data_IF_491379373055
#
_entry.id   IF_491379373055
#
_cell.length_a   1.000
_cell.length_b   1.000
_cell.length_c   1.000
_cell.angle_alpha   90.00
_cell.angle_beta   90.00
_cell.angle_gamma   90.00
#
_symmetry.space_group_name_H-M   'P 1'
#
loop_
_entity.id
_entity.type
_entity.pdbx_description
1 polymer ?
#
# COMPACT_ATOMS: atom_id res chain seq x y z
N UNK A 1 -4.41 0.43 21.02
CA UNK A 1 -3.63 -0.95 20.39
C UNK A 1 -2.40 -0.30 19.54
N UNK A 2 -1.38 -1.27 19.11
CA UNK A 2 -0.26 -0.60 18.47
C UNK A 2 -0.19 -0.76 16.90
N UNK A 3 -0.93 1.17 16.45
CA UNK A 3 -0.98 1.16 15.02
C UNK A 3 0.39 2.01 14.65
N UNK A 4 0.30 1.65 13.06
CA UNK A 4 1.54 2.79 12.42
C UNK A 4 0.62 3.91 12.41
N UNK A 5 1.07 5.30 13.04
CA UNK A 5 0.70 6.51 12.45
C UNK A 5 0.94 7.10 11.04
N UNK A 6 0.85 8.00 10.71
CA UNK A 6 0.83 8.54 9.12
C UNK A 6 2.55 9.26 8.88
N UNK A 7 3.10 9.80 9.93
CA UNK A 7 4.63 10.07 10.43
C UNK A 7 4.95 8.61 10.39
N UNK A 8 5.00 7.84 11.45
CA UNK A 8 5.05 6.32 11.55
C UNK A 8 5.16 5.16 10.29
N UNK A 9 4.15 5.56 9.05
CA UNK A 9 4.45 4.71 7.78
C UNK A 9 5.30 5.95 7.13
N UNK A 10 5.93 7.28 7.07
CA UNK A 10 6.57 7.56 5.88
C UNK A 10 7.94 7.63 6.29
N UNK A 11 8.51 7.64 7.89
CA UNK A 11 9.56 7.09 8.32
C UNK A 11 9.77 5.73 7.86
N UNK A 12 9.01 4.86 7.91
CA UNK A 12 9.31 3.68 6.97
C UNK A 12 9.84 3.52 5.56
N UNK A 13 8.48 4.12 4.87
CA UNK A 13 8.90 4.44 3.59
C UNK A 13 10.14 5.05 3.18
N UNK A 14 11.11 5.99 4.23
CA UNK A 14 12.06 6.57 3.82
C UNK A 14 13.33 5.56 3.55
N UNK A 15 13.32 4.18 4.58
CA UNK A 15 14.07 3.61 4.40
C UNK A 15 14.24 2.17 3.04
N UNK A 16 12.88 2.72 2.39
CA UNK A 16 12.57 1.86 1.28
C UNK A 16 13.51 2.49 -0.26
N UNK A 17 14.26 1.53 -0.45
CA UNK A 17 15.46 2.58 -1.99
C UNK A 17 14.17 2.68 -2.64
N UNK A 18 13.19 1.55 -2.88
CA UNK A 18 12.43 1.41 -4.31
C UNK A 18 10.98 1.96 -3.98
N UNK A 19 10.81 2.82 -4.80
CA UNK A 19 9.77 3.44 -5.30
C UNK A 19 8.01 2.08 -5.46
N UNK A 20 8.45 1.16 -6.03
CA UNK A 20 7.43 0.34 -5.87
C UNK A 20 7.19 -0.55 -4.36
N UNK A 21 7.99 -0.66 -4.20
CA UNK A 21 8.00 -1.12 -2.37
C UNK A 21 7.50 -0.06 -1.37
N UNK A 22 7.63 1.15 -1.63
CA UNK A 22 7.09 2.36 -0.81
C UNK A 22 5.46 1.98 -1.45
N UNK A 23 5.36 2.21 -2.65
CA UNK A 23 4.20 2.04 -3.01
C UNK A 23 3.56 0.83 -2.80
N UNK A 24 3.30 -0.13 -2.54
CA UNK A 24 3.05 -1.45 -1.85
C UNK A 24 2.54 -1.35 -0.46
N UNK A 25 3.49 -0.69 0.40
CA UNK A 25 3.12 -0.63 1.51
C UNK A 25 1.81 0.66 1.76
N UNK A 26 2.39 1.70 1.16
CA UNK A 26 1.54 2.96 1.18
C UNK A 26 0.29 2.31 0.56
N UNK A 27 -0.10 1.51 -0.74
CA UNK A 27 -1.50 1.30 -1.49
C UNK A 27 -2.10 0.68 -0.44
N UNK A 28 -1.53 -0.24 0.76
CA UNK A 28 -2.29 -1.20 1.68
C UNK A 28 -2.56 -0.11 2.75
N UNK A 29 -2.01 0.42 3.54
CA UNK A 29 -2.39 1.19 4.76
C UNK A 29 -3.74 2.39 3.91
N UNK A 30 -3.50 2.80 2.28
CA UNK A 30 -4.21 3.69 1.81
C UNK A 30 -5.74 3.11 1.37
N UNK A 31 -5.89 1.37 1.94
CA UNK A 31 -7.14 1.16 1.74
C UNK A 31 -7.05 0.25 0.03
N UNK A 32 -5.99 0.36 -1.09
CA UNK A 32 -5.75 0.56 -2.55
C UNK A 32 -6.19 -1.07 -2.77
N UNK A 33 -6.37 -2.20 -1.38
CA UNK A 33 -6.08 -3.40 -1.57
C UNK A 33 -7.57 -3.89 -1.33
N UNK A 34 -8.53 -2.87 -1.11
CA UNK A 34 -10.05 -3.18 -1.37
C UNK A 34 -10.95 -4.69 -0.55
N UNK A 35 -10.96 -5.60 -1.48
CA UNK A 35 -11.97 -7.01 -1.38
C UNK A 35 -10.79 -7.77 -1.97
N UNK A 36 -9.48 -7.89 -2.72
CA UNK A 36 -8.64 -8.58 -3.50
C UNK A 36 -7.48 -7.64 -3.78
N UNK A 37 -6.43 -7.68 -3.08
CA UNK A 37 -5.45 -7.36 -3.48
C UNK A 37 -5.00 -7.00 -4.98
N UNK A 38 -4.96 -8.69 -5.10
CA UNK A 38 -4.70 -8.97 -6.58
C UNK A 38 -5.52 -8.38 -7.66
N UNK A 39 -6.48 -8.46 -7.67
CA UNK A 39 -7.65 -7.79 -8.74
C UNK A 39 -7.05 -6.04 -8.35
N UNK A 40 -6.69 -5.79 -7.67
CA UNK A 40 -6.96 -3.80 -7.29
C UNK A 40 -5.63 -3.36 -7.31
N UNK A 41 -4.68 -3.85 -6.18
CA UNK A 41 -3.91 -3.31 -6.19
C UNK A 41 -2.45 -3.73 -7.22
N UNK A 42 -2.33 -4.87 -7.52
CA UNK A 42 -1.27 -5.01 -8.42
C UNK A 42 -1.95 -5.43 -9.78
N UNK A 43 -3.02 -4.77 -10.28
CA UNK A 43 -3.38 -4.95 -11.83
C UNK A 43 -3.72 -3.29 -11.85
N UNK A 44 -2.97 -1.97 -10.79
CA UNK A 44 -2.99 -0.80 -11.09
C UNK A 44 -2.08 -0.25 -11.91
N UNK A 45 -2.96 0.27 -12.93
CA UNK A 45 -1.63 0.46 -13.96
C UNK A 45 -1.49 2.40 -13.94
N UNK A 46 -0.32 2.33 -14.75
CA UNK A 46 0.06 3.72 -14.79
C UNK A 46 -0.62 4.74 -15.38
N UNK A 47 -1.68 4.24 -15.85
CA UNK A 47 -2.82 5.43 -16.69
C UNK A 47 -3.66 5.65 -15.86
N UNK A 48 -3.85 4.77 -14.52
CA UNK A 48 -5.22 5.19 -14.02
C UNK A 48 -4.45 6.35 -13.09
N UNK A 49 -3.73 6.81 -12.70
CA UNK A 49 -3.16 7.58 -12.13
C UNK A 49 -3.25 9.38 -12.59
N UNK A 50 -4.08 10.17 -12.32
CA UNK A 50 -4.33 11.24 -12.68
C UNK A 50 -3.01 12.37 -11.88
N UNK A 51 -2.06 12.51 -11.77
CA UNK A 51 -0.81 13.52 -11.03
C UNK A 51 -1.48 15.04 -10.64
N UNK A 52 -2.42 15.64 -11.81
CA UNK A 52 -2.65 17.07 -12.19
C UNK A 52 -3.68 17.23 -10.71
N UNK A 53 -4.71 16.45 -11.41
CA UNK A 53 -5.66 16.52 -10.25
C UNK A 53 -5.86 15.40 -8.62
N UNK A 54 -4.26 14.81 -8.73
CA UNK A 54 -4.11 14.05 -7.67
C UNK A 54 -5.24 13.10 -7.18
N UNK A 55 -5.71 12.12 -8.53
CA UNK A 55 -6.23 10.94 -8.10
C UNK A 55 -5.83 9.97 -8.86
N UNK A 56 -6.14 8.74 -8.22
CA UNK A 56 -6.34 7.33 -8.81
C UNK A 56 -7.25 6.61 -9.11
N UNK A 57 -7.47 5.88 -10.37
CA UNK A 57 -9.14 5.42 -10.33
C UNK A 57 -8.32 3.82 -10.42
N UNK A 58 -9.14 2.92 -9.42
CA UNK A 58 -8.83 1.73 -9.32
C UNK A 58 -9.84 0.78 -10.76
N UNK A 59 -9.18 -0.74 -10.59
CA UNK A 59 -9.50 -1.21 -11.49
C UNK A 59 -11.35 -1.73 -12.16
N UNK A 60 -11.35 -1.81 -10.84
CA UNK A 60 -12.78 -1.11 -10.25
C UNK A 60 -13.79 -0.27 -10.56
N UNK A 61 -12.90 1.18 -11.46
CA UNK A 61 -13.86 2.07 -11.55
C UNK A 61 -14.14 3.20 -10.43
N UNK A 62 -13.60 2.92 -9.29
CA UNK A 62 -13.49 3.90 -8.46
C UNK A 62 -12.52 4.88 -8.10
N UNK A 63 -12.85 5.85 -7.65
CA UNK A 63 -11.52 7.00 -7.95
C UNK A 63 -11.02 7.35 -6.58
N UNK A 64 -9.81 7.62 -6.14
CA UNK A 64 -9.20 7.44 -5.02
C UNK A 64 -8.89 8.99 -5.28
N UNK A 65 -9.02 10.00 -4.30
CA UNK A 65 -7.94 10.98 -4.38
C UNK A 65 -6.64 10.73 -3.26
N UNK A 66 -5.85 11.20 -4.08
CA UNK A 66 -4.69 11.05 -3.42
C UNK A 66 -3.74 12.15 -2.38
N UNK A 67 -3.27 12.00 -1.03
CA UNK A 67 -2.69 13.34 -0.22
C UNK A 67 -1.37 12.98 -0.75
N UNK A 68 -0.87 13.90 -0.52
CA UNK A 68 1.20 14.13 -0.55
C UNK A 68 1.61 13.13 -0.68
N UNK A 69 1.46 11.72 0.60
CA UNK A 69 2.53 10.86 0.29
C UNK A 69 1.86 10.36 -0.66
N UNK A 70 0.63 9.63 -0.90
CA UNK A 70 -0.07 9.00 -1.70
C UNK A 70 0.85 9.46 -2.88
N UNK A 71 0.34 10.50 -3.32
CA UNK A 71 0.83 10.82 -4.73
C UNK A 71 2.73 11.14 -5.08
N UNK A 72 3.39 10.97 -4.01
CA UNK A 72 4.87 11.09 -3.77
C UNK A 72 5.34 9.21 -4.10
N UNK A 73 4.83 9.01 -3.64
CA UNK A 73 5.05 7.51 -3.36
C UNK A 73 4.80 6.75 -4.93
N UNK A 74 3.40 6.83 -5.37
CA UNK A 74 2.81 6.86 -6.58
C UNK A 74 3.72 7.33 -7.69
N UNK A 75 4.82 8.56 -7.86
CA UNK A 75 5.52 9.16 -8.49
C UNK A 75 6.31 8.08 -8.70
N UNK A 76 6.97 7.65 -7.12
CA UNK A 76 8.42 7.63 -7.62
C UNK A 76 8.33 5.71 -8.41
N UNK A 77 6.79 5.03 -7.87
CA UNK A 77 6.65 3.97 -8.11
C UNK A 77 6.86 3.86 -10.20
N UNK A 78 5.93 4.76 -10.61
CA UNK A 78 5.85 5.19 -11.82
C UNK A 78 6.85 4.92 -12.59
N UNK A 79 7.95 5.88 -12.04
CA UNK A 79 9.23 6.34 -12.76
C UNK A 79 10.17 5.72 -12.89
N UNK A 80 10.44 4.54 -11.58
CA UNK A 80 11.28 3.41 -11.53
C UNK A 80 11.30 2.47 -12.39
N UNK A 81 12.73 2.90 -12.99
CA UNK A 81 13.30 2.27 -13.86
C UNK A 81 13.97 1.21 -13.75
N UNK A 82 15.18 1.18 -12.37
CA UNK A 82 15.94 0.07 -11.65
C UNK A 82 15.48 -0.21 -10.42
N UNK A 83 15.19 -1.37 -10.26
CA UNK A 83 14.99 -2.15 -8.95
C UNK A 83 16.21 -2.55 -8.07
N UNK A 84 16.53 -1.58 -6.85
CA UNK A 84 17.31 -2.10 -5.85
C UNK A 84 17.27 -3.33 -5.33
N UNK A 85 18.16 -4.03 -4.75
CA UNK A 85 18.30 -5.21 -3.94
C UNK A 85 17.79 -5.16 -2.61
N UNK A 86 17.16 -5.10 -1.35
CA UNK A 86 17.16 -5.24 -0.37
C UNK A 86 18.07 -5.51 0.18
N UNK A 87 19.10 -4.62 1.10
CA UNK A 87 19.96 -5.56 1.95
C UNK A 87 21.63 -6.01 1.43
N UNK A 88 21.99 -5.25 0.05
CA UNK A 88 23.32 -5.27 -0.53
C UNK A 88 24.64 -5.69 0.45
N UNK A 89 24.45 -6.86 1.22
CA UNK A 89 25.55 -7.28 2.07
C UNK A 89 26.05 -8.35 0.94
N UNK A 90 27.19 -8.48 0.37
CA UNK A 90 27.78 -9.74 -0.74
C UNK A 90 26.97 -10.63 -1.55
N UNK A 91 27.50 -10.52 -2.75
CA UNK A 91 27.91 -11.74 -3.35
C UNK A 91 26.40 -12.30 -3.89
N UNK A 92 26.37 -12.26 -5.40
CA UNK A 92 25.27 -12.81 -6.39
C UNK A 92 23.86 -12.69 -6.20
N UNK A 93 23.76 -11.70 -6.65
CA UNK A 93 22.26 -11.40 -7.48
C UNK A 93 22.10 -9.98 -7.60
N UNK A 94 22.29 -9.12 -8.78
CA UNK A 94 22.31 -7.45 -8.97
C UNK A 94 21.03 -6.87 -8.72
N UNK A 95 21.22 -5.52 -8.42
CA UNK A 95 19.83 -4.80 -9.24
C UNK A 95 19.55 -4.96 -10.29
N UNK A 96 17.93 -4.58 -11.05
CA UNK A 96 17.64 -4.51 -12.21
C UNK A 96 16.71 -4.17 -12.70
N UNK A 97 17.20 -4.08 -14.29
CA UNK A 97 16.07 -3.16 -14.69
C UNK A 97 14.75 -3.20 -15.05
N UNK A 98 13.58 -2.79 -14.64
CA UNK A 98 12.34 -2.86 -15.08
C UNK A 98 11.93 -2.64 -16.20
N UNK A 99 10.98 -3.45 -16.49
CA UNK A 99 10.24 -3.73 -18.34
C UNK A 99 9.55 -1.99 -18.53
N UNK A 100 10.05 -1.25 -19.49
CA UNK A 100 9.65 -0.11 -19.95
C UNK A 100 8.65 0.12 -20.66
N UNK A 101 8.03 -1.30 -21.14
CA UNK A 101 6.88 -1.33 -21.54
C UNK A 101 6.10 -1.61 -20.56
N UNK A 102 5.83 -2.24 -19.38
CA UNK A 102 5.24 -2.52 -18.76
C UNK A 102 4.12 -1.50 -18.13
N UNK A 103 2.69 -1.49 -18.34
CA UNK A 103 1.90 -0.77 -18.23
C UNK A 103 1.44 -0.74 -16.61
N UNK A 104 2.07 -1.72 -16.09
CA UNK A 104 1.89 -1.68 -14.39
C UNK A 104 2.23 -0.91 -13.19
N UNK A 105 2.10 -0.51 -12.32
CA UNK A 105 2.81 0.52 -11.12
C UNK A 105 3.42 -0.59 -10.67
N UNK A 106 3.22 -1.63 -9.55
CA UNK A 106 3.75 -2.88 -9.55
C UNK A 106 4.55 -3.55 -10.80
N UNK A 107 5.65 -3.32 -11.04
CA UNK A 107 6.03 -3.93 -12.10
C UNK A 107 6.99 -5.73 -11.43
N UNK A 108 6.98 -6.26 -12.26
CA UNK A 108 7.53 -7.22 -11.93
C UNK A 108 8.65 -7.43 -12.66
N UNK A 109 9.95 -8.55 -11.97
CA UNK A 109 11.09 -8.61 -11.95
C UNK A 109 11.49 -9.25 -13.65
N UNK A 110 11.65 -8.39 -14.78
CA UNK A 110 11.61 -9.34 -16.40
C UNK A 110 12.60 -10.79 -16.23
N UNK A 111 11.76 -11.82 -16.51
CA UNK A 111 12.57 -13.53 -16.61
C UNK A 111 11.68 -13.43 -17.61
N UNK A 112 12.84 -14.55 -19.27
CA UNK A 112 12.07 -15.12 -19.98
C UNK A 112 10.72 -16.06 -19.62
N UNK A 113 10.51 -16.78 -18.28
CA UNK A 113 9.43 -16.97 -17.85
C UNK A 113 7.76 -16.30 -17.53
N UNK A 114 8.32 -14.98 -18.02
CA UNK A 114 6.88 -13.67 -17.20
C UNK A 114 6.85 -12.57 -18.33
N UNK A 115 7.31 -13.30 -19.82
CA UNK A 115 7.30 -12.25 -20.90
C UNK A 115 7.93 -11.36 -20.95
N UNK A 116 9.02 -11.35 -20.23
CA UNK A 116 10.09 -10.08 -19.52
C UNK A 116 9.26 -8.95 -18.55
N UNK A 117 8.41 -9.48 -17.83
CA UNK A 117 8.19 -8.62 -16.97
C UNK A 117 6.61 -7.57 -17.27
N UNK A 118 6.04 -7.92 -18.82
CA UNK A 118 5.14 -7.17 -18.80
C UNK A 118 3.90 -7.24 -18.76
N UNK A 119 3.45 -8.42 -17.76
CA UNK A 119 2.16 -9.07 -17.03
C UNK A 119 2.53 -8.23 -15.22
N UNK A 120 1.52 -8.11 -14.91
CA UNK A 120 1.52 -7.84 -13.42
C UNK A 120 2.26 -8.68 -11.99
N UNK A 121 2.40 -8.13 -11.25
CA UNK A 121 3.30 -8.95 -10.44
C UNK A 121 2.14 -10.24 -9.79
N UNK A 122 2.97 -11.18 -9.91
CA UNK A 122 2.16 -12.56 -9.36
C UNK A 122 1.52 -12.79 -8.11
N UNK A 123 0.95 -13.11 -7.21
CA UNK A 123 0.33 -13.67 -6.39
C UNK A 123 1.79 -13.96 -5.35
N UNK A 124 2.45 -14.87 -5.58
CA UNK A 124 3.96 -15.78 -5.22
C UNK A 124 4.93 -14.29 -5.05
N UNK A 125 4.98 -13.46 -6.12
CA UNK A 125 5.81 -12.33 -6.46
C UNK A 125 5.13 -11.41 -5.28
N UNK A 126 4.25 -11.09 -4.84
CA UNK A 126 3.78 -10.53 -3.81
C UNK A 126 4.11 -10.79 -2.41
N UNK A 127 3.42 -11.73 -2.13
CA UNK A 127 4.05 -12.59 -0.96
C UNK A 127 5.34 -12.39 -0.71
N UNK A 128 5.80 -12.93 -0.88
CA UNK A 128 7.34 -12.63 -0.99
C UNK A 128 7.89 -11.49 -1.24
N UNK A 129 7.46 -10.72 -1.94
CA UNK A 129 7.83 -9.11 -1.57
C UNK A 129 7.61 -8.20 -0.16
N UNK A 130 6.42 -9.15 -0.31
CA UNK A 130 5.98 -8.32 1.21
C UNK A 130 6.41 -8.75 2.16
N UNK A 131 6.98 -9.98 2.38
CA UNK A 131 8.03 -10.56 3.26
C UNK A 131 9.25 -10.29 3.24
N UNK A 132 9.57 -9.83 2.52
CA UNK A 132 11.16 -8.81 2.27
C UNK A 132 11.05 -8.10 3.04
N UNK A 133 10.01 -6.99 2.49
CA UNK A 133 9.46 -5.47 3.31
C UNK A 133 9.38 -5.85 4.73
N UNK A 134 8.82 -6.68 5.29
CA UNK A 134 8.40 -6.75 6.39
C UNK A 134 9.88 -6.97 7.01
N UNK A 135 10.54 -8.02 7.07
CA UNK A 135 11.99 -8.33 7.39
C UNK A 135 12.93 -7.35 7.53
N UNK A 136 12.80 -5.94 6.34
CA UNK A 136 13.94 -5.17 6.36
C UNK A 136 13.33 -4.26 6.84
N UNK A 137 12.46 -3.95 7.09
CA UNK A 137 11.65 -2.62 8.23
C UNK A 137 11.82 -2.24 9.79
N UNK A 138 11.75 -3.91 9.79
CA UNK A 138 11.27 -4.07 11.42
C UNK A 138 12.14 -5.67 11.89
N UNK A 139 13.09 -5.85 11.52
CA UNK A 139 13.04 -7.15 11.93
C UNK A 139 12.39 -8.54 12.26
N UNK A 140 12.48 -8.54 13.65
CA UNK A 140 11.46 -9.50 14.56
C UNK A 140 10.10 -9.42 14.17
N UNK A 141 9.78 -7.69 14.60
CA UNK A 141 8.24 -7.47 14.30
C UNK A 141 7.52 -7.38 13.13
N UNK A 142 7.02 -8.31 12.16
CA UNK A 142 6.00 -8.34 11.06
C UNK A 142 5.26 -6.75 10.90
N UNK A 143 5.58 -5.91 9.72
CA UNK A 143 5.09 -5.28 9.33
C UNK A 143 4.32 -6.16 8.21
N UNK A 144 2.93 -6.40 8.88
CA UNK A 144 1.71 -7.42 8.16
C UNK A 144 0.87 -6.28 7.10
N UNK A 145 0.53 -7.00 6.29
CA UNK A 145 -0.63 -6.07 5.95
C UNK A 145 -1.98 -5.89 6.21
N UNK A 146 -2.27 -6.83 6.88
CA UNK A 146 -3.53 -6.99 8.33
C UNK A 146 -2.96 -5.41 8.79
N UNK A 147 -1.60 -5.21 9.66
CA UNK A 147 -1.47 -4.38 10.05
C UNK A 147 -1.46 -2.74 9.78
N UNK A 148 -0.99 -2.93 8.50
CA UNK A 148 -1.04 -1.45 7.38
C UNK A 148 -2.55 -1.31 7.51
N UNK A 149 -3.35 -2.12 7.12
CA UNK A 149 -4.44 -1.66 6.77
C UNK A 149 -5.31 -1.14 7.83
N UNK A 150 -5.20 -2.04 9.48
CA UNK A 150 -5.79 -1.55 10.22
C UNK A 150 -5.29 -0.06 11.00
N UNK A 151 -4.28 -0.04 10.46
CA UNK A 151 -3.33 1.26 10.74
C UNK A 151 -3.88 2.29 10.02
N UNK A 152 -3.92 2.28 8.41
CA UNK A 152 -4.96 3.13 7.57
C UNK A 152 -5.89 3.26 8.00
N UNK A 153 -6.49 2.56 8.40
CA UNK A 153 -8.19 2.07 8.91
C UNK A 153 -8.37 3.22 10.30
N UNK A 154 -7.73 3.26 11.15
CA UNK A 154 -7.76 4.09 12.35
C UNK A 154 -7.53 5.35 12.21
N UNK A 155 -6.51 5.52 10.82
CA UNK A 155 -6.51 6.94 10.81
C UNK A 155 -7.03 7.90 10.27
N UNK A 156 -7.74 6.84 8.85
CA UNK A 156 -9.54 7.28 8.13
C UNK A 156 -10.10 7.73 9.39
N UNK A 157 -10.33 7.09 10.44
CA UNK A 157 -11.32 7.19 11.36
C UNK A 157 -11.35 8.63 12.32
N UNK A 158 -10.10 8.62 12.74
CA UNK A 158 -9.78 10.18 13.14
C UNK A 158 -9.72 11.51 11.98
N UNK A 159 -10.40 11.20 11.02
CA UNK A 159 -10.66 12.44 9.98
C UNK A 159 -12.28 12.37 10.17
N UNK A 160 -12.97 11.41 10.59
CA UNK A 160 -14.43 11.01 10.53
C UNK A 160 -14.95 12.39 11.85
N UNK A 161 -16.20 12.41 11.35
CA UNK A 161 -17.17 13.04 12.69
C UNK A 161 -17.52 12.09 13.64
N UNK A 162 -16.83 12.55 14.92
CA UNK A 162 -17.09 11.65 16.24
C UNK A 162 -18.90 11.09 16.36
N UNK A 163 -19.40 12.03 15.73
CA UNK A 163 -20.88 11.80 16.36
C UNK A 163 -21.52 10.37 15.57
N UNK A 164 -20.64 10.43 14.48
CA UNK A 164 -21.27 9.30 13.35
C UNK A 164 -21.61 7.96 13.86
N UNK A 165 -22.36 6.88 14.03
CA UNK A 165 -22.74 5.86 14.12
C UNK A 165 -21.79 4.44 13.50
N UNK A 166 -21.88 3.37 14.75
CA UNK A 166 -20.99 2.60 14.14
C UNK A 166 -21.46 2.02 12.62
N UNK A 167 -22.41 2.06 12.33
CA UNK A 167 -22.85 1.26 11.04
C UNK A 167 -22.58 2.59 9.84
N UNK A 168 -22.50 3.89 10.27
CA UNK A 168 -21.85 4.85 9.17
C UNK A 168 -20.56 4.67 8.67
N UNK A 169 -20.05 4.67 10.42
CA UNK A 169 -18.15 4.53 10.44
C UNK A 169 -18.30 3.25 9.51
N UNK A 170 -18.32 2.28 9.69
CA UNK A 170 -18.16 1.04 9.15
C UNK A 170 -18.60 0.85 7.51
N UNK A 171 -19.66 1.70 7.00
CA UNK A 171 -19.99 1.79 5.49
C UNK A 171 -18.64 2.86 5.11
N UNK A 172 -18.42 3.90 5.41
CA UNK A 172 -17.16 4.53 4.88
C UNK A 172 -16.29 4.02 4.90
N UNK A 173 -15.66 3.41 5.85
CA UNK A 173 -14.55 2.86 5.71
C UNK A 173 -14.53 1.40 4.98
N UNK A 174 -15.70 0.72 4.50
CA UNK A 174 -15.89 -0.61 3.73
C UNK A 174 -15.51 0.18 2.07
N UNK A 175 -16.06 1.08 2.22
CA UNK A 175 -16.36 2.08 0.91
C UNK A 175 -14.77 2.83 0.80
N UNK A 176 -14.06 2.96 1.53
CA UNK A 176 -12.70 3.16 1.94
C UNK A 176 -11.55 2.18 1.63
N UNK A 177 -12.06 1.15 1.51
CA UNK A 177 -11.66 -0.79 1.06
C UNK A 177 -11.02 -0.60 2.57
N UNK A 178 -11.59 -0.48 3.89
CA UNK A 178 -10.90 -0.97 5.12
C UNK A 178 -12.47 -1.85 5.95
N UNK A 179 -12.11 -3.24 4.61
CA UNK A 179 -12.52 -4.13 5.22
C UNK A 179 -12.49 -4.71 6.65
N UNK A 180 -12.78 -4.07 7.98
CA UNK A 180 -12.62 -4.83 9.00
C UNK A 180 -13.55 -5.64 9.60
N UNK A 181 -13.26 -6.25 10.39
CA UNK A 181 -14.09 -7.15 11.05
C UNK A 181 -14.94 -6.37 12.62
N UNK A 182 -16.30 -6.65 12.49
CA UNK A 182 -17.15 -5.20 13.64
C UNK A 182 -16.63 -5.08 14.79
N UNK A 183 -15.65 -5.96 15.71
CA UNK A 183 -15.23 -6.10 17.03
C UNK A 183 -13.98 -5.07 16.93
N UNK A 184 -13.03 -5.28 15.97
CA UNK A 184 -11.83 -4.04 15.31
C UNK A 184 -12.66 -2.82 15.45
N UNK A 185 -13.95 -2.73 14.91
CA UNK A 185 -14.08 -1.64 14.79
C UNK A 185 -14.54 -0.89 15.85
N UNK A 186 -15.37 -1.46 16.88
CA UNK A 186 -15.98 -1.16 17.93
C UNK A 186 -15.09 -0.54 18.86
N UNK A 187 -13.24 -1.52 18.96
CA UNK A 187 -12.82 -0.97 19.73
C UNK A 187 -11.96 0.07 19.02
N UNK A 188 -11.66 0.58 17.51
CA UNK A 188 -10.91 1.48 17.36
C UNK A 188 -11.68 2.70 17.44
N UNK A 189 -13.05 2.78 17.17
CA UNK A 189 -14.04 3.74 17.61
C UNK A 189 -14.34 4.37 19.04
N UNK A 190 -14.32 3.58 19.92
CA UNK A 190 -14.12 3.64 21.56
C UNK A 190 -12.81 4.33 21.80
N UNK A 191 -11.52 3.76 21.49
CA UNK A 191 -10.11 4.28 21.46
C UNK A 191 -10.12 6.03 21.19
N UNK A 192 -10.51 6.06 19.91
CA UNK A 192 -10.34 7.82 19.76
C UNK A 192 -11.45 8.65 20.23
N UNK A 193 -12.24 7.83 20.59
CA UNK A 193 -13.65 8.54 21.46
C UNK A 193 -13.24 9.13 22.80
N UNK A 194 -11.91 8.15 23.30
CA UNK A 194 -11.44 8.51 24.71
C UNK A 194 -10.52 9.42 24.60
N UNK A 195 -9.41 9.46 23.40
CA UNK A 195 -8.81 10.46 23.37
C UNK A 195 -8.75 11.94 22.93
N UNK A 196 -10.40 11.90 22.47
CA UNK A 196 -10.94 13.00 22.65
C UNK A 196 -11.43 14.04 23.66
N UNK A 197 -11.29 13.35 25.12
CA UNK A 197 -11.68 14.29 25.84
C UNK A 197 -10.64 14.47 27.00
#
# INVERSE_FOLDING_TARGET
MNFITKKGLEEKLDKLDNGIDKFIVAGIYYGLNRSNYREQLLNLKTSSINFEESTLTLPNGEKVVMDDLLKEVAREAVEQKIYVKMGSLGGTNEDYELNPNSEYIIKSKPTSSNEMGIKPLTDAGFKSRIRAISIFLVGDTSITPTLLKKSGAYEKLKTLDRNLTIRSIGKILRESGYNLRQNNLVEMVQEIRKEGK
#
